data_IF_662406700502
#
_entry.id   IF_662406700502
#
_cell.length_a   1.000
_cell.length_b   1.000
_cell.length_c   1.000
_cell.angle_alpha   90.00
_cell.angle_beta   90.00
_cell.angle_gamma   90.00
#
_symmetry.space_group_name_H-M   'P 1'
#
loop_
_entity.id
_entity.type
_entity.pdbx_description
1 polymer ?
#
# COMPACT_ATOMS: atom_id res chain seq x y z
N UNK A 1 -0.10 -22.22 1.87
CA UNK A 1 0.73 -21.48 1.93
C UNK A 1 0.83 -20.47 0.48
N UNK A 2 0.53 -19.30 0.98
CA UNK A 2 0.70 -18.48 -0.24
C UNK A 2 1.26 -18.01 -1.24
N UNK A 3 1.26 -18.31 -2.93
CA UNK A 3 2.52 -17.72 -3.89
C UNK A 3 2.17 -16.59 -4.37
N UNK A 4 3.26 -16.15 -5.15
CA UNK A 4 2.89 -15.60 -6.31
C UNK A 4 1.61 -14.99 -6.74
N UNK A 5 0.83 -15.94 -7.20
CA UNK A 5 -0.11 -15.97 -7.84
C UNK A 5 -1.33 -15.79 -6.86
N UNK A 6 -1.35 -16.01 -5.71
CA UNK A 6 -2.19 -15.73 -4.71
C UNK A 6 -2.39 -14.20 -4.76
N UNK A 7 -1.75 -13.24 -4.71
CA UNK A 7 -1.60 -11.91 -4.81
C UNK A 7 -2.11 -11.56 -6.29
N UNK A 8 -2.37 -12.09 -7.50
CA UNK A 8 -2.56 -11.53 -8.14
C UNK A 8 -3.91 -11.27 -8.71
N UNK A 9 -4.75 -10.21 -9.31
CA UNK A 9 -5.85 -9.80 -9.20
C UNK A 9 -6.16 -9.90 -11.17
N UNK A 10 -7.65 -10.03 -11.67
CA UNK A 10 -7.70 -9.88 -12.70
C UNK A 10 -6.94 -7.97 -13.35
N UNK A 11 -6.97 -7.29 -12.87
CA UNK A 11 -7.06 -5.81 -13.03
C UNK A 11 -5.45 -5.48 -14.27
N UNK A 12 -5.00 -5.22 -15.16
CA UNK A 12 -3.82 -5.09 -15.58
C UNK A 12 -3.56 -3.56 -15.18
N UNK A 13 -2.33 -3.32 -14.42
CA UNK A 13 -1.69 -2.58 -14.19
C UNK A 13 -1.52 -1.16 -15.79
N UNK A 14 -1.70 -0.25 -15.51
CA UNK A 14 -1.62 0.73 -16.55
C UNK A 14 -0.96 2.22 -16.78
N UNK A 15 0.37 1.60 -15.91
CA UNK A 15 1.64 2.01 -15.86
C UNK A 15 2.33 2.08 -17.14
N UNK A 16 3.09 3.26 -17.35
CA UNK A 16 3.76 3.45 -18.62
C UNK A 16 4.94 2.65 -18.85
N UNK A 17 4.92 2.13 -20.04
CA UNK A 17 6.29 1.02 -20.31
C UNK A 17 7.53 1.43 -19.91
N UNK A 18 8.12 -0.12 -18.91
CA UNK A 18 9.68 0.19 -17.94
C UNK A 18 8.98 0.87 -17.06
N UNK A 19 8.28 1.53 -16.32
CA UNK A 19 7.73 2.25 -14.79
C UNK A 19 8.54 1.16 -14.07
N UNK A 20 9.17 1.74 -12.90
CA UNK A 20 9.66 1.50 -11.85
C UNK A 20 8.69 0.69 -10.92
N UNK A 21 7.33 1.42 -11.43
CA UNK A 21 6.66 0.89 -10.80
C UNK A 21 5.60 -1.15 -10.57
N UNK A 22 6.14 -1.31 -11.41
CA UNK A 22 5.80 -2.46 -11.90
C UNK A 22 6.82 -3.79 -11.19
N UNK A 23 7.77 -2.80 -10.97
CA UNK A 23 9.11 -3.41 -9.81
C UNK A 23 8.21 -3.57 -8.36
N UNK A 24 7.83 -2.68 -8.17
CA UNK A 24 7.61 -2.45 -6.92
C UNK A 24 6.34 -3.11 -6.55
N UNK A 25 5.53 -3.12 -7.37
CA UNK A 25 4.45 -4.54 -7.14
C UNK A 25 4.87 -6.09 -7.32
N UNK A 26 5.65 -6.04 -8.08
CA UNK A 26 6.64 -7.13 -7.76
C UNK A 26 7.00 -7.90 -6.12
N UNK A 27 8.03 -6.59 -5.88
CA UNK A 27 8.33 -6.79 -4.70
C UNK A 27 7.81 -6.94 -3.40
N UNK A 28 6.45 -5.82 -3.70
CA UNK A 28 5.44 -6.56 -2.84
C UNK A 28 4.70 -7.49 -2.98
N UNK A 29 4.85 -8.11 -3.77
CA UNK A 29 3.96 -9.98 -3.80
C UNK A 29 5.08 -10.35 -3.31
N UNK A 30 6.21 -10.44 -3.39
CA UNK A 30 7.16 -11.29 -2.94
C UNK A 30 7.51 -11.29 -1.74
N UNK A 31 7.82 -9.69 -1.02
CA UNK A 31 7.78 -9.73 -0.12
C UNK A 31 6.72 -10.47 1.31
N UNK A 32 5.55 -10.36 0.89
CA UNK A 32 4.08 -11.24 1.51
C UNK A 32 4.58 -12.32 1.33
N UNK A 33 4.54 -13.06 0.31
CA UNK A 33 5.12 -14.64 0.36
C UNK A 33 6.19 -15.02 1.24
N UNK A 34 6.84 -14.33 0.62
CA UNK A 34 8.48 -14.51 2.28
C UNK A 34 8.22 -14.39 3.72
N UNK A 35 6.95 -13.62 4.05
CA UNK A 35 6.85 -13.27 4.94
C UNK A 35 4.92 -13.97 5.30
N UNK A 36 5.09 -14.99 4.56
CA UNK A 36 3.95 -16.33 4.65
C UNK A 36 2.74 -15.31 4.77
N UNK A 37 2.05 -14.37 4.46
CA UNK A 37 1.28 -13.52 4.32
C UNK A 37 -0.13 -14.65 3.54
N UNK A 38 -1.17 -14.30 3.88
CA UNK A 38 -2.29 -14.49 3.18
C UNK A 38 -2.83 -13.43 2.35
N UNK A 39 -3.52 -12.98 1.30
CA UNK A 39 -4.11 -12.18 0.70
C UNK A 39 -5.35 -11.14 1.92
N UNK A 40 -6.19 -12.18 3.03
CA UNK A 40 -6.94 -11.28 4.22
C UNK A 40 -6.11 -10.85 4.93
N UNK A 41 -4.73 -11.07 4.60
CA UNK A 41 -3.74 -10.84 6.12
C UNK A 41 -3.22 -9.40 5.97
N UNK A 42 -3.18 -8.59 4.36
CA UNK A 42 -2.60 -7.92 3.61
C UNK A 42 -3.78 -6.59 3.59
N UNK A 43 -3.40 -5.43 3.50
CA UNK A 43 -3.71 -4.14 3.59
C UNK A 43 -3.44 -3.10 2.95
N UNK A 44 -3.55 -2.88 1.99
CA UNK A 44 -3.25 -1.79 0.85
C UNK A 44 -3.46 -0.74 0.91
N UNK A 45 -3.38 0.88 1.57
CA UNK A 45 -4.11 1.95 1.63
C UNK A 45 -3.18 2.91 0.60
N UNK A 46 -3.71 3.06 -0.11
CA UNK A 46 -3.52 3.70 -1.57
C UNK A 46 -3.88 4.90 -1.51
N UNK A 47 -2.86 5.80 -1.29
CA UNK A 47 -2.92 7.77 -1.62
C UNK A 47 -3.32 7.87 -3.47
N UNK A 48 -2.59 9.20 -4.02
CA UNK A 48 -2.89 9.51 -5.30
C UNK A 48 -1.50 9.55 -5.68
N UNK A 49 -1.47 9.20 -6.74
CA UNK A 49 -0.09 9.16 -7.91
C UNK A 49 0.17 7.96 -8.76
N UNK A 50 0.92 7.36 -9.15
CA UNK A 50 1.04 6.49 -10.22
C UNK A 50 1.44 5.14 -9.04
N UNK A 51 2.11 5.33 -8.00
CA UNK A 51 2.68 4.04 -7.08
C UNK A 51 1.35 4.19 -6.37
N UNK A 52 0.59 4.97 -6.00
CA UNK A 52 -0.90 4.35 -5.07
C UNK A 52 -1.96 4.30 -5.94
N UNK A 53 -1.91 3.13 -7.09
CA UNK A 53 -2.66 2.57 -7.98
C UNK A 53 -2.39 0.86 -7.42
N UNK A 54 -1.21 0.60 -6.76
CA UNK A 54 -0.56 -0.87 -6.59
C UNK A 54 -1.91 -1.53 -5.31
N UNK A 55 -2.20 -0.70 -5.09
CA UNK A 55 -3.58 -1.58 -4.17
C UNK A 55 -4.93 -2.04 -4.78
N UNK A 56 -5.55 -1.54 -6.22
CA UNK A 56 -5.79 -2.18 -7.12
C UNK A 56 -5.50 -3.03 -8.15
N UNK A 57 -4.33 -3.35 -8.01
CA UNK A 57 -3.70 -4.12 -8.87
C UNK A 57 -2.86 -5.56 -7.92
N UNK A 58 -3.42 -5.38 -6.70
CA UNK A 58 -2.93 -6.70 -6.11
C UNK A 58 -4.32 -7.45 -5.96
N UNK A 59 -4.15 -8.83 -5.52
CA UNK A 59 -5.43 -9.26 -4.40
C UNK A 59 -5.32 -9.61 -2.90
N UNK A 60 -5.76 -8.40 -2.39
CA UNK A 60 -5.58 -7.55 -0.69
C UNK A 60 -6.67 -6.85 -0.64
N UNK A 61 -6.68 -6.60 0.82
CA UNK A 61 -7.64 -5.73 1.10
C UNK A 61 -7.13 -4.48 0.82
N UNK A 62 -8.24 -3.76 -0.07
CA UNK A 62 -7.22 -2.35 -0.65
C UNK A 62 -8.44 -1.34 -0.65
N UNK A 63 -7.56 0.05 0.14
CA UNK A 63 -8.90 0.80 -0.33
C UNK A 63 -7.70 2.42 -1.08
N UNK A 64 -8.67 2.90 -1.93
CA UNK A 64 -8.21 4.24 -1.84
C UNK A 64 -8.50 5.42 -1.47
N UNK A 65 -7.65 6.28 -1.18
CA UNK A 65 -8.06 7.48 -0.06
C UNK A 65 -8.25 8.77 -0.69
N UNK A 66 -8.45 9.56 -0.30
CA UNK A 66 -8.52 11.33 -0.65
C UNK A 66 -6.61 11.64 -0.43
N UNK A 67 -6.52 12.38 -1.59
CA UNK A 67 -5.18 13.08 -1.81
C UNK A 67 -4.71 13.04 -0.65
N UNK A 68 -3.34 12.94 -0.29
CA UNK A 68 -2.64 13.49 0.86
C UNK A 68 -2.93 12.98 2.45
N UNK A 69 -4.05 11.78 2.06
CA UNK A 69 -4.76 11.04 2.89
C UNK A 69 -4.42 9.58 3.60
N UNK A 70 -3.58 8.85 2.70
CA UNK A 70 -3.45 7.39 2.63
C UNK A 70 -2.63 6.86 4.35
N UNK A 71 -2.21 7.96 4.63
CA UNK A 71 -1.17 7.38 6.19
C UNK A 71 -1.99 7.79 7.61
N UNK A 72 -3.02 9.12 7.39
CA UNK A 72 -4.19 9.05 8.48
C UNK A 72 -4.89 7.09 8.39
N UNK A 73 -5.72 7.26 7.03
CA UNK A 73 -6.46 6.01 6.89
C UNK A 73 -5.25 4.78 7.50
N UNK A 74 -3.92 4.57 6.76
CA UNK A 74 -3.12 2.93 7.07
C UNK A 74 -3.30 2.84 8.46
N UNK A 75 -2.63 4.65 9.35
CA UNK A 75 -2.91 4.39 10.52
C UNK A 75 -4.44 3.56 11.67
N UNK A 76 -5.40 4.40 11.04
CA UNK A 76 -6.23 4.00 11.32
C UNK A 76 -7.05 2.46 11.08
N UNK A 77 -6.66 1.94 10.19
CA UNK A 77 -6.72 0.50 9.62
C UNK A 77 -6.29 -0.73 10.83
N UNK A 78 -4.60 -0.05 10.26
CA UNK A 78 -3.64 -1.02 11.79
C UNK A 78 -4.75 -0.38 13.76
N UNK A 79 -4.48 0.61 13.68
CA UNK A 79 -5.27 0.51 15.00
C UNK A 79 -6.64 -0.39 15.13
N UNK A 80 -7.50 -0.19 14.27
CA UNK A 80 -8.43 -0.95 14.45
C UNK A 80 -8.74 -2.67 14.35
N UNK A 81 -7.46 -2.68 13.30
CA UNK A 81 -6.66 -4.67 13.78
C UNK A 81 -5.44 -4.19 13.35
N UNK A 82 -4.39 -4.70 14.66
CA UNK A 82 -3.29 -4.88 14.62
C UNK A 82 -2.49 -6.13 14.30
N UNK A 83 -3.54 -6.98 13.55
CA UNK A 83 -2.90 -8.15 13.40
C UNK A 83 -2.70 -8.15 12.17
N UNK A 84 -3.34 -7.38 11.12
CA UNK A 84 -3.19 -6.68 9.59
C UNK A 84 -1.22 -6.25 9.30
N UNK A 85 -0.84 -6.85 8.15
CA UNK A 85 0.08 -5.96 7.61
C UNK A 85 -0.69 -5.21 6.90
N UNK A 86 -0.30 -3.86 6.94
CA UNK A 86 -0.88 -2.84 6.50
C UNK A 86 0.86 -1.72 5.80
N UNK A 87 0.46 -1.75 4.44
CA UNK A 87 1.31 -0.86 3.73
C UNK A 87 0.02 0.48 2.86
N UNK A 88 0.83 1.18 3.22
CA UNK A 88 0.65 2.83 2.41
C UNK A 88 1.66 2.97 1.42
N UNK A 89 0.13 3.57 -0.07
CA UNK A 89 1.56 3.70 -1.08
C UNK A 89 0.73 5.26 -1.70
N UNK A 90 1.81 5.99 -2.43
CA UNK A 90 0.99 7.09 -2.69
C UNK A 90 2.33 8.02 -3.46
N UNK A 91 1.90 8.96 -3.90
CA UNK A 91 3.07 9.94 -4.44
C UNK A 91 4.10 10.67 -3.60
N UNK A 92 4.98 10.93 -4.71
CA UNK A 92 5.61 12.01 -3.72
C UNK A 92 4.84 13.61 -3.36
N UNK A 93 4.16 13.84 -4.02
CA UNK A 93 3.32 14.88 -3.85
C UNK A 93 1.84 15.12 -2.71
N UNK A 94 1.83 12.89 -2.90
CA UNK A 94 0.65 12.93 -2.07
C UNK A 94 1.19 13.22 -0.90
N UNK A 95 2.43 12.80 -0.37
CA UNK A 95 2.70 12.31 0.99
C UNK A 95 3.88 13.85 1.57
N UNK A 96 4.38 14.15 0.58
CA UNK A 96 5.34 15.56 0.95
C UNK A 96 5.11 16.61 0.62
N UNK A 97 3.80 16.73 -0.19
CA UNK A 97 3.25 18.73 -0.14
C UNK A 97 1.99 18.22 0.06
N UNK A 98 0.51 18.11 -0.03
CA UNK A 98 -0.59 17.87 0.62
C UNK A 98 -0.51 17.50 2.15
N UNK A 99 0.26 16.09 1.77
CA UNK A 99 0.24 15.45 3.31
C UNK A 99 1.30 15.37 3.90
N UNK A 100 1.40 16.59 3.71
CA UNK A 100 3.36 16.62 4.49
C UNK A 100 2.68 16.56 5.77
N UNK A 101 1.76 16.89 6.86
CA UNK A 101 1.37 16.70 8.09
C UNK A 101 1.11 15.42 8.38
N UNK A 102 0.37 15.13 7.74
CA UNK A 102 -0.07 13.42 7.81
C UNK A 102 1.30 12.84 8.49
N UNK A 103 2.60 12.95 7.36
CA UNK A 103 3.49 11.89 6.85
C UNK A 103 4.91 12.45 8.48
N UNK A 104 4.27 13.28 8.98
CA UNK A 104 5.16 13.62 9.72
C UNK A 104 4.42 13.17 11.37
N UNK A 105 3.66 13.21 11.55
CA UNK A 105 2.70 12.72 12.24
C UNK A 105 2.50 11.20 12.63
N UNK A 106 2.57 10.83 11.38
CA UNK A 106 2.92 9.19 11.14
C UNK A 106 4.41 8.89 11.64
N UNK A 107 5.17 9.21 11.17
CA UNK A 107 6.66 9.11 11.87
C UNK A 107 6.52 9.45 13.28
N UNK A 108 6.00 10.53 14.04
CA UNK A 108 6.05 10.38 15.49
C UNK A 108 5.75 9.86 15.93
N UNK A 109 4.09 9.36 16.00
CA UNK A 109 3.56 8.17 16.41
C UNK A 109 4.09 6.77 16.11
N UNK A 110 4.87 6.52 15.06
CA UNK A 110 5.31 5.19 14.58
C UNK A 110 4.31 4.18 14.17
N UNK A 111 3.64 4.16 14.41
CA UNK A 111 2.49 3.20 13.93
C UNK A 111 3.04 2.24 12.93
N UNK A 112 3.05 0.92 13.51
CA UNK A 112 3.66 -0.24 12.60
C UNK A 112 2.76 -0.35 11.45
N UNK A 113 3.26 0.96 10.43
CA UNK A 113 2.73 0.75 9.43
C UNK A 113 4.17 0.96 8.31
N UNK A 114 3.82 0.33 6.83
CA UNK A 114 4.86 0.62 5.82
C UNK A 114 4.47 1.87 4.99
N UNK A 115 4.91 2.61 4.53
CA UNK A 115 4.64 3.77 3.54
C UNK A 115 5.94 3.93 2.65
#
# INVERSE_FOLDING_TARGET
MSNLASFQNQVKPNWCPGCGDYAVQMALQQAAVKLNLEPHQLALVSGIGCSGRIGGYLYAYGMHTTHGRALPFAQGVKLANPELTVIACGGDGDGFAIGTAHTIHAMRRNVNITY
#
